data_IF_876141300349
#
_entry.id   IF_876141300349
#
_cell.length_a   1.000
_cell.length_b   1.000
_cell.length_c   1.000
_cell.angle_alpha   90.00
_cell.angle_beta   90.00
_cell.angle_gamma   90.00
#
_symmetry.space_group_name_H-M   'P 1'
#
loop_
_entity.id
_entity.type
_entity.pdbx_description
1 polymer ?
#
# COMPACT_ATOMS: atom_id res chain seq x y z
N UNK A 1 25.76 6.75 38.88
CA UNK A 1 25.92 5.15 39.61
C UNK A 1 24.66 4.30 39.97
N UNK A 2 23.43 4.72 38.99
CA UNK A 2 22.38 3.77 39.19
C UNK A 2 21.11 3.88 38.02
N UNK A 3 21.77 4.56 37.00
CA UNK A 3 20.73 4.59 35.63
C UNK A 3 21.43 3.43 34.43
N UNK A 4 22.95 3.35 34.73
CA UNK A 4 23.18 1.85 33.44
C UNK A 4 22.64 0.52 34.30
N UNK A 5 22.86 0.21 35.64
CA UNK A 5 22.51 -0.95 35.84
C UNK A 5 20.95 -1.38 35.60
N UNK A 6 20.08 -0.35 35.37
CA UNK A 6 18.56 -0.66 34.65
C UNK A 6 18.88 -0.91 33.15
N UNK A 7 19.03 -0.47 32.35
CA UNK A 7 19.09 -1.23 31.11
C UNK A 7 19.91 -2.45 30.82
N UNK A 8 21.03 -3.07 31.97
CA UNK A 8 21.88 -4.25 31.80
C UNK A 8 20.74 -5.22 32.06
N UNK A 9 19.29 -4.88 32.67
CA UNK A 9 18.53 -6.16 33.48
C UNK A 9 17.49 -6.06 32.36
N UNK A 10 17.10 -5.46 31.41
CA UNK A 10 16.44 -5.32 30.37
C UNK A 10 16.57 -6.17 29.59
N UNK A 11 18.08 -6.38 29.12
CA UNK A 11 18.65 -7.20 28.08
C UNK A 11 18.88 -8.48 28.78
N UNK A 12 19.12 -8.83 30.07
CA UNK A 12 19.47 -10.36 30.47
C UNK A 12 17.85 -10.98 30.73
N UNK A 13 17.03 -10.37 31.13
CA UNK A 13 15.81 -11.09 31.07
C UNK A 13 15.01 -11.35 29.40
N UNK A 14 15.48 -10.68 28.64
CA UNK A 14 14.90 -11.09 27.36
C UNK A 14 15.44 -12.55 26.89
N UNK A 15 16.12 -13.36 27.63
CA UNK A 15 17.11 -14.14 27.01
C UNK A 15 16.90 -15.51 27.82
N UNK A 16 15.97 -15.90 28.79
CA UNK A 16 16.20 -17.25 29.71
C UNK A 16 14.86 -17.74 29.46
N UNK A 17 13.83 -17.27 29.41
CA UNK A 17 12.57 -17.89 29.56
C UNK A 17 11.42 -17.85 28.51
N UNK A 18 11.61 -18.93 27.47
CA UNK A 18 10.27 -19.76 27.14
C UNK A 18 11.10 -20.59 25.62
N UNK A 19 11.64 -21.60 26.10
CA UNK A 19 12.14 -22.99 25.49
C UNK A 19 10.53 -23.60 25.63
N UNK A 20 9.17 -23.75 24.84
CA UNK A 20 8.32 -24.75 25.00
C UNK A 20 7.29 -24.02 24.00
N UNK A 21 7.14 -24.96 23.02
CA UNK A 21 6.26 -25.11 22.00
C UNK A 21 5.40 -23.64 21.26
N UNK A 22 5.91 -22.56 20.72
CA UNK A 22 4.80 -22.51 19.46
C UNK A 22 5.98 -22.86 18.27
N UNK A 23 4.94 -22.76 16.97
CA UNK A 23 5.42 -22.73 16.11
C UNK A 23 5.56 -21.38 15.49
N UNK A 24 6.45 -20.92 14.62
CA UNK A 24 6.48 -19.74 14.06
C UNK A 24 5.31 -19.38 13.19
N UNK A 25 4.35 -18.39 13.93
CA UNK A 25 3.28 -17.95 13.03
C UNK A 25 3.99 -17.18 11.79
N UNK A 26 4.17 -18.01 10.51
CA UNK A 26 4.57 -17.25 9.39
C UNK A 26 4.17 -16.10 9.28
N UNK A 27 4.47 -14.85 9.55
CA UNK A 27 4.25 -13.68 8.91
C UNK A 27 3.88 -13.65 7.20
N UNK A 28 2.59 -13.98 7.10
CA UNK A 28 2.28 -14.18 5.75
C UNK A 28 2.23 -12.56 5.20
N UNK A 29 3.22 -12.39 4.32
CA UNK A 29 3.16 -11.20 3.60
C UNK A 29 1.73 -11.32 2.90
N UNK A 30 1.32 -10.71 2.43
CA UNK A 30 0.03 -10.76 1.45
C UNK A 30 0.03 -9.11 0.71
N UNK A 31 0.01 -9.65 -0.95
CA UNK A 31 0.28 -8.89 -1.89
C UNK A 31 -1.59 -8.19 -1.83
N UNK A 32 -1.36 -7.29 -1.39
CA UNK A 32 -2.41 -6.18 -1.91
C UNK A 32 -2.93 -6.18 -2.91
N UNK A 33 -4.07 -6.35 -3.76
CA UNK A 33 -4.12 -6.04 -5.00
C UNK A 33 -5.39 -5.09 -5.43
N UNK A 34 -4.45 -4.05 -6.01
CA UNK A 34 -5.61 -2.83 -6.70
C UNK A 34 -6.87 -4.17 -7.70
N UNK A 35 -7.98 -3.72 -7.09
CA UNK A 35 -9.02 -2.95 -5.97
C UNK A 35 -9.91 -4.29 -5.58
N UNK A 36 -9.99 -4.14 -4.56
CA UNK A 36 -11.78 -4.19 -4.57
C UNK A 36 -12.58 -3.14 -3.41
N UNK A 37 -12.71 -1.92 -2.92
CA UNK A 37 -13.87 -1.73 -2.79
C UNK A 37 -13.67 -1.81 -0.61
N UNK A 38 -12.79 -1.35 -0.48
CA UNK A 38 -12.24 -1.15 1.61
C UNK A 38 -12.67 -2.04 2.37
N UNK A 39 -13.32 -2.77 1.77
CA UNK A 39 -13.52 -4.16 2.87
C UNK A 39 -13.59 -5.55 2.21
N UNK A 40 -12.88 -6.14 0.90
CA UNK A 40 -12.58 -6.82 0.39
C UNK A 40 -11.20 -6.61 -0.35
N UNK A 41 -10.83 -8.08 -0.54
CA UNK A 41 -9.43 -8.33 -1.33
C UNK A 41 -9.98 -9.38 -2.03
N UNK A 42 -9.19 -9.36 -3.35
CA UNK A 42 -8.63 -10.54 -3.86
C UNK A 42 -7.83 -11.53 -3.51
N UNK A 43 -7.77 -12.65 -3.38
CA UNK A 43 -6.17 -13.17 -3.07
C UNK A 43 -5.86 -13.63 -4.25
N UNK A 44 -4.81 -13.54 -4.45
CA UNK A 44 -3.71 -13.97 -5.56
C UNK A 44 -2.55 -15.18 -4.90
N UNK A 45 -2.62 -16.23 -4.44
CA UNK A 45 -0.79 -16.98 -4.27
C UNK A 45 -0.80 -16.75 -2.86
N UNK A 46 -0.44 -17.70 -1.98
CA UNK A 46 0.32 -17.85 -0.84
C UNK A 46 2.02 -17.39 -1.47
N UNK A 47 2.75 -16.37 -0.88
CA UNK A 47 3.88 -16.53 -0.45
C UNK A 47 4.54 -17.42 0.49
N UNK A 48 4.80 -18.68 0.03
CA UNK A 48 5.64 -19.56 0.92
C UNK A 48 6.83 -18.74 1.47
N UNK A 49 7.58 -18.38 2.49
CA UNK A 49 8.71 -18.30 3.01
C UNK A 49 9.47 -18.86 2.46
N UNK A 50 10.66 -18.59 1.89
CA UNK A 50 11.88 -19.92 1.43
C UNK A 50 12.20 -20.58 3.20
N UNK A 51 12.43 -22.14 2.73
CA UNK A 51 13.19 -22.94 4.20
C UNK A 51 14.30 -22.73 4.25
N UNK A 52 15.03 -21.26 4.77
CA UNK A 52 16.27 -20.85 4.15
C UNK A 52 17.00 -21.87 5.37
N UNK A 53 18.11 -23.18 5.03
CA UNK A 53 18.87 -24.19 5.84
C UNK A 53 19.89 -22.74 6.39
N UNK A 54 19.87 -22.94 7.88
CA UNK A 54 20.31 -22.53 8.88
C UNK A 54 21.83 -22.91 8.87
N UNK A 55 22.24 -22.03 8.48
CA UNK A 55 24.12 -21.33 8.44
C UNK A 55 24.65 -21.58 10.19
N UNK A 56 24.66 -22.44 10.82
CA UNK A 56 24.74 -22.44 12.20
C UNK A 56 26.42 -21.57 12.61
N UNK A 57 27.75 -21.97 11.77
CA UNK A 57 28.74 -21.79 11.91
C UNK A 57 28.66 -19.92 11.37
N UNK A 58 27.92 -19.72 10.46
CA UNK A 58 27.99 -18.00 10.23
C UNK A 58 27.41 -17.23 11.84
N UNK A 59 25.70 -18.12 12.23
CA UNK A 59 25.35 -17.49 13.39
C UNK A 59 26.26 -17.55 14.54
N UNK A 60 27.18 -17.97 14.58
CA UNK A 60 28.31 -18.22 15.83
C UNK A 60 29.65 -17.00 15.23
N UNK A 61 29.54 -17.11 14.64
CA UNK A 61 30.70 -16.02 14.01
C UNK A 61 29.24 -14.56 14.25
N UNK A 62 28.76 -14.21 13.68
CA UNK A 62 27.75 -13.36 13.69
C UNK A 62 28.22 -13.23 15.25
N UNK A 63 27.19 -13.89 16.09
CA UNK A 63 27.00 -13.60 17.67
C UNK A 63 28.09 -12.95 18.37
N UNK A 64 29.62 -13.60 17.99
CA UNK A 64 30.90 -12.95 18.54
C UNK A 64 31.01 -11.66 18.15
N UNK A 65 30.78 -11.55 16.54
CA UNK A 65 30.86 -9.97 16.30
C UNK A 65 30.50 -8.64 16.95
N UNK A 66 29.14 -9.41 16.79
CA UNK A 66 27.94 -8.35 17.90
C UNK A 66 28.58 -8.22 19.30
N UNK A 67 29.19 -9.06 19.67
CA UNK A 67 29.68 -8.49 21.15
C UNK A 67 31.15 -8.04 21.11
N UNK A 68 31.89 -7.71 20.19
CA UNK A 68 32.90 -7.09 19.77
C UNK A 68 32.51 -5.37 19.35
N UNK A 69 31.57 -5.33 18.56
CA UNK A 69 30.79 -3.92 18.75
C UNK A 69 30.37 -3.36 19.86
N UNK A 70 29.81 -4.07 20.46
CA UNK A 70 28.91 -3.53 21.87
C UNK A 70 29.96 -3.31 23.09
N UNK A 71 31.23 -4.32 23.19
CA UNK A 71 32.33 -3.78 24.18
C UNK A 71 33.17 -2.58 23.28
N UNK A 72 33.11 -2.47 21.85
CA UNK A 72 33.98 -1.00 21.13
C UNK A 72 32.71 0.00 21.89
N UNK A 73 31.41 -0.22 21.52
CA UNK A 73 30.48 1.00 21.73
C UNK A 73 30.53 1.42 23.73
N UNK A 74 30.83 0.18 24.14
CA UNK A 74 30.95 0.61 26.06
C UNK A 74 32.75 1.28 26.05
N UNK A 75 33.25 1.15 24.98
CA UNK A 75 34.98 2.08 25.65
C UNK A 75 34.96 3.10 24.85
N UNK A 76 34.29 3.16 23.69
CA UNK A 76 34.46 4.55 22.91
C UNK A 76 33.02 5.21 22.84
N UNK A 77 32.31 5.15 23.35
CA UNK A 77 30.96 6.23 23.96
C UNK A 77 30.05 5.63 23.21
N UNK A 78 28.56 6.12 23.12
CA UNK A 78 27.41 5.57 22.42
C UNK A 78 27.58 5.70 21.11
N UNK A 79 27.52 7.14 20.08
CA UNK A 79 27.39 7.51 19.25
C UNK A 79 29.02 8.05 18.55
N UNK A 80 29.84 7.35 18.94
CA UNK A 80 31.18 7.38 18.23
C UNK A 80 30.93 6.70 17.10
N UNK A 81 31.39 8.21 16.35
CA UNK A 81 31.49 8.09 14.47
C UNK A 81 31.88 6.62 13.91
N UNK A 82 32.70 5.89 14.67
CA UNK A 82 33.07 4.67 14.24
C UNK A 82 32.25 3.05 14.02
N UNK A 83 31.30 3.41 15.10
CA UNK A 83 30.23 2.67 15.21
C UNK A 83 28.52 2.50 14.18
N UNK A 84 28.69 3.68 13.66
CA UNK A 84 27.50 3.49 12.43
C UNK A 84 28.05 2.47 11.05
N UNK A 85 29.53 2.69 10.68
CA UNK A 85 28.94 1.57 9.54
C UNK A 85 29.23 0.59 10.34
N UNK A 86 30.11 0.05 11.79
CA UNK A 86 29.90 -1.46 12.30
C UNK A 86 28.68 -2.11 12.67
N UNK A 87 27.60 -1.27 12.97
CA UNK A 87 26.72 -1.38 12.92
C UNK A 87 26.01 -1.81 11.61
N UNK A 88 25.86 -1.32 10.80
CA UNK A 88 24.94 -1.30 9.30
C UNK A 88 26.20 -2.92 8.77
N UNK A 89 27.72 -3.06 8.94
CA UNK A 89 27.65 -4.32 8.37
C UNK A 89 27.28 -5.53 8.98
N UNK A 90 27.30 -5.36 10.55
CA UNK A 90 26.16 -6.49 11.17
C UNK A 90 24.82 -6.66 10.87
N UNK A 91 24.13 -5.27 10.35
CA UNK A 91 23.22 -5.74 9.50
C UNK A 91 23.00 -6.21 8.63
N UNK A 92 23.52 -5.83 7.08
CA UNK A 92 23.87 -6.86 5.96
C UNK A 92 24.28 -8.20 6.48
N UNK A 93 25.60 -8.98 7.33
CA UNK A 93 25.21 -9.77 7.87
C UNK A 93 24.22 -10.66 8.27
N UNK A 94 23.19 -9.97 9.03
CA UNK A 94 21.89 -10.42 9.67
C UNK A 94 20.98 -11.04 8.57
N UNK A 95 20.90 -10.01 7.51
CA UNK A 95 19.98 -10.64 6.38
C UNK A 95 20.58 -11.44 5.55
N UNK A 96 21.53 -11.97 5.51
CA UNK A 96 22.48 -12.98 4.51
C UNK A 96 21.77 -14.31 5.45
N UNK A 97 21.94 -13.84 6.77
CA UNK A 97 21.77 -15.20 7.63
C UNK A 97 20.33 -15.19 8.23
N UNK A 98 19.35 -14.54 7.35
CA UNK A 98 17.96 -14.75 7.50
C UNK A 98 17.72 -14.33 8.89
N UNK A 99 18.72 -13.40 9.29
CA UNK A 99 17.98 -13.07 10.58
C UNK A 99 17.26 -11.55 10.63
N UNK A 100 16.57 -11.90 9.48
CA UNK A 100 15.40 -10.47 9.43
C UNK A 100 15.33 -9.29 10.64
N UNK A 101 14.79 -9.69 11.86
CA UNK A 101 14.49 -8.75 13.07
C UNK A 101 15.81 -8.00 13.35
N UNK A 102 16.71 -8.85 13.33
CA UNK A 102 17.95 -8.65 14.20
C UNK A 102 18.52 -7.64 13.07
N UNK A 103 18.36 -7.45 11.85
CA UNK A 103 18.85 -6.92 10.90
C UNK A 103 18.01 -5.44 11.11
N UNK A 104 16.86 -6.02 11.46
CA UNK A 104 16.00 -4.53 11.63
C UNK A 104 16.86 -3.59 12.36
N UNK A 105 16.94 -4.24 13.34
CA UNK A 105 17.61 -3.51 14.71
C UNK A 105 18.58 -2.53 14.62
N UNK A 106 20.04 -3.37 13.45
CA UNK A 106 21.11 -3.35 13.49
C UNK A 106 21.12 -1.75 12.38
N UNK A 107 20.08 -2.00 11.20
CA UNK A 107 20.01 -0.80 10.24
C UNK A 107 19.84 -0.09 11.37
N UNK A 108 19.08 0.22 12.03
CA UNK A 108 18.31 1.21 12.81
C UNK A 108 19.04 1.77 13.83
N UNK A 109 20.36 1.08 14.16
CA UNK A 109 21.04 1.48 15.10
C UNK A 109 22.01 2.23 14.84
N UNK A 110 22.92 1.50 13.39
CA UNK A 110 23.94 2.52 12.20
C UNK A 110 23.11 3.24 11.51
N UNK A 111 22.14 3.31 11.44
CA UNK A 111 21.62 4.96 10.37
C UNK A 111 21.46 5.96 11.68
N UNK A 112 20.97 5.52 12.51
CA UNK A 112 20.78 6.49 14.13
C UNK A 112 22.05 7.03 14.73
N UNK A 113 23.97 6.48 14.51
CA UNK A 113 24.46 6.96 14.63
C UNK A 113 25.33 7.68 13.14
N UNK A 114 25.04 7.13 12.15
CA UNK A 114 25.24 8.38 10.97
C UNK A 114 24.56 9.62 10.77
N UNK A 115 23.28 9.14 11.34
CA UNK A 115 22.54 10.26 11.75
C UNK A 115 23.13 11.37 12.18
N UNK A 116 23.46 11.30 13.45
CA UNK A 116 24.02 12.12 14.61
C UNK A 116 25.47 12.77 13.97
N UNK A 117 26.29 11.71 13.15
CA UNK A 117 27.36 12.19 13.07
C UNK A 117 27.82 12.89 11.94
N UNK A 118 27.15 12.80 10.93
CA UNK A 118 26.77 12.92 9.30
C UNK A 118 25.85 14.21 9.08
N UNK A 119 25.15 13.98 10.28
CA UNK A 119 24.06 14.90 9.75
C UNK A 119 22.50 14.54 9.38
N UNK A 120 21.24 14.96 9.50
CA UNK A 120 20.01 14.22 9.20
C UNK A 120 19.44 14.50 7.18
N UNK A 121 20.52 14.36 6.60
CA UNK A 121 19.81 15.01 5.37
C UNK A 121 20.79 14.04 4.40
N UNK A 122 22.06 13.64 4.54
CA UNK A 122 22.80 13.04 3.98
C UNK A 122 22.56 11.71 3.23
N UNK A 123 22.90 12.28 1.93
CA UNK A 123 22.57 11.05 0.77
C UNK A 123 23.32 9.83 0.37
N UNK A 124 24.14 9.43 1.32
CA UNK A 124 25.04 8.71 1.97
C UNK A 124 24.17 7.67 2.47
N UNK A 125 23.30 8.03 3.31
CA UNK A 125 21.94 7.42 4.26
C UNK A 125 21.29 6.70 3.35
N UNK A 126 21.12 6.91 1.60
CA UNK A 126 20.28 6.15 1.15
C UNK A 126 20.56 4.99 0.98
N UNK A 127 20.86 4.51 0.86
CA UNK A 127 22.14 3.02 0.30
C UNK A 127 21.16 2.27 1.55
N UNK A 128 21.69 2.59 2.69
CA UNK A 128 21.46 2.03 4.38
C UNK A 128 19.99 1.85 4.60
N UNK A 129 19.49 2.86 3.65
CA UNK A 129 17.97 3.33 4.28
C UNK A 129 17.13 2.22 3.17
N UNK A 130 17.75 2.40 2.32
CA UNK A 130 16.72 1.69 1.19
C UNK A 130 17.27 0.08 1.44
N UNK A 131 18.18 -0.94 2.17
CA UNK A 131 18.38 -1.81 2.81
C UNK A 131 17.38 -1.94 3.76
N UNK A 132 17.14 -1.06 4.65
CA UNK A 132 16.51 -1.52 5.90
C UNK A 132 14.87 -1.46 5.53
N UNK A 133 14.56 -0.34 4.45
CA UNK A 133 13.07 -0.43 4.14
C UNK A 133 12.96 -2.19 3.40
N UNK A 134 14.05 -2.92 2.89
CA UNK A 134 13.40 -3.97 2.35
C UNK A 134 13.65 -4.99 3.65
N UNK A 135 14.23 -5.02 4.43
CA UNK A 135 14.36 -5.41 5.58
C UNK A 135 12.72 -5.40 6.27
N UNK A 136 12.53 -4.48 6.45
CA UNK A 136 10.46 -3.96 7.03
C UNK A 136 10.06 -4.61 6.39
N UNK A 137 9.70 -4.52 5.19
CA UNK A 137 8.46 -5.09 4.03
C UNK A 137 8.87 -6.50 4.54
N UNK A 138 9.92 -7.55 4.80
CA UNK A 138 10.20 -8.51 5.35
C UNK A 138 9.66 -9.38 6.83
N UNK A 139 9.93 -8.13 7.60
CA UNK A 139 9.74 -8.34 8.84
C UNK A 139 8.14 -8.23 9.09
N UNK A 140 7.43 -7.57 8.44
CA UNK A 140 6.10 -7.06 8.06
C UNK A 140 5.82 -5.59 9.17
N UNK A 141 6.92 -4.76 9.67
CA UNK A 141 6.72 -3.49 10.23
C UNK A 141 6.12 -2.80 9.64
N UNK A 142 4.70 -2.57 9.55
CA UNK A 142 4.25 -1.41 8.45
C UNK A 142 4.39 -0.21 8.83
N UNK A 143 4.46 0.12 10.84
CA UNK A 143 4.40 1.45 10.96
C UNK A 143 6.25 1.93 10.69
N UNK A 144 7.48 1.34 11.35
CA UNK A 144 8.40 1.65 11.12
C UNK A 144 8.82 1.64 9.08
N UNK A 145 8.39 0.71 8.53
CA UNK A 145 8.39 0.96 7.00
C UNK A 145 7.54 2.00 6.55
N UNK A 146 6.12 2.74 7.04
CA UNK A 146 5.84 4.02 6.67
C UNK A 146 6.59 5.34 6.94
N UNK A 147 7.13 4.91 8.16
CA UNK A 147 8.42 6.14 8.66
C UNK A 147 9.29 6.50 7.97
N UNK A 148 10.24 5.28 7.36
CA UNK A 148 10.95 5.07 6.81
C UNK A 148 11.47 5.30 5.00
N UNK A 149 9.98 5.70 4.46
CA UNK A 149 9.62 5.29 3.31
C UNK A 149 9.63 7.12 3.14
N UNK A 150 8.42 7.91 4.24
CA UNK A 150 8.77 8.73 4.04
C UNK A 150 9.37 9.76 4.15
N UNK A 151 10.82 9.02 5.20
CA UNK A 151 11.88 9.70 5.26
C UNK A 151 12.59 10.05 3.91
N UNK A 152 13.17 8.33 3.72
CA UNK A 152 13.55 8.38 2.10
C UNK A 152 13.03 9.39 1.06
N UNK A 153 11.81 9.28 0.56
CA UNK A 153 11.25 10.37 -0.26
C UNK A 153 11.49 11.71 -0.25
N UNK A 154 11.19 12.27 1.81
CA UNK A 154 12.05 13.55 1.94
C UNK A 154 13.26 14.01 1.35
N UNK A 155 14.16 12.85 1.85
CA UNK A 155 15.48 13.11 1.30
C UNK A 155 16.20 12.97 0.03
N UNK A 156 15.39 12.87 -0.69
CA UNK A 156 15.62 12.51 -2.37
C UNK A 156 14.67 13.57 -3.28
N UNK A 157 13.31 14.03 -2.87
CA UNK A 157 12.34 13.96 -4.03
C UNK A 157 12.25 15.77 -3.37
N UNK A 158 12.12 15.64 -2.52
CA UNK A 158 11.66 17.13 -2.06
C UNK A 158 11.53 18.78 -3.05
N UNK A 159 12.87 18.79 -3.20
CA UNK A 159 13.69 19.97 -3.87
C UNK A 159 13.82 19.69 -4.94
N UNK A 160 13.65 18.72 -5.69
CA UNK A 160 14.32 18.40 -7.00
C UNK A 160 12.95 18.81 -8.09
N UNK A 161 13.46 19.64 -8.69
CA UNK A 161 12.68 20.19 -10.29
C UNK A 161 12.58 19.20 -10.98
N UNK A 162 13.15 18.55 -11.03
CA UNK A 162 13.05 17.50 -12.33
C UNK A 162 13.74 16.05 -11.19
N UNK A 163 12.52 14.83 -11.58
CA UNK A 163 12.98 13.35 -10.77
C UNK A 163 13.51 12.81 -11.85
N UNK A 164 14.80 12.26 -11.31
CA UNK A 164 15.74 10.92 -11.86
C UNK A 164 14.58 10.04 -11.47
N UNK A 165 14.82 8.54 -12.51
CA UNK A 165 14.35 7.73 -12.47
C UNK A 165 13.97 6.75 -10.76
N UNK A 166 15.30 6.68 -10.01
CA UNK A 166 15.31 6.16 -9.10
C UNK A 166 14.57 7.61 -7.64
N UNK A 167 14.93 8.78 -8.00
CA UNK A 167 13.78 9.60 -6.89
C UNK A 167 11.99 9.31 -7.50
N UNK A 168 12.10 8.81 -8.48
CA UNK A 168 10.14 8.95 -8.90
C UNK A 168 10.13 7.29 -8.06
N UNK A 169 10.64 6.43 -8.68
CA UNK A 169 10.78 5.25 -7.76
C UNK A 169 10.34 4.97 -6.38
N UNK A 170 11.19 5.82 -5.57
CA UNK A 170 11.05 6.31 -4.49
C UNK A 170 10.04 6.87 -3.69
N UNK A 171 9.62 7.52 -4.64
CA UNK A 171 8.06 8.48 -4.18
C UNK A 171 7.28 7.62 -4.57
N UNK A 172 7.37 7.14 -5.69
CA UNK A 172 5.80 5.75 -6.11
C UNK A 172 6.04 4.60 -4.89
N UNK A 173 7.29 3.93 -4.18
CA UNK A 173 7.21 3.29 -3.26
C UNK A 173 6.34 3.78 -1.72
N UNK A 174 6.95 5.30 -1.68
CA UNK A 174 5.75 5.85 -0.32
C UNK A 174 4.32 5.95 -0.53
N UNK A 175 3.91 6.18 -1.58
CA UNK A 175 2.45 6.63 -1.83
C UNK A 175 2.03 5.59 -2.19
N UNK A 176 2.50 4.50 -2.91
CA UNK A 176 1.77 2.97 -3.00
C UNK A 176 1.61 2.15 -1.32
N UNK A 177 2.34 2.80 -0.59
CA UNK A 177 2.53 2.26 0.80
C UNK A 177 1.32 2.59 1.40
N UNK A 178 1.26 4.07 1.41
CA UNK A 178 0.83 4.65 2.32
C UNK A 178 -0.92 4.69 1.68
N UNK A 179 -0.78 4.30 0.56
CA UNK A 179 -2.14 4.12 -0.01
C UNK A 179 -2.74 2.70 0.54
N UNK A 180 -1.65 1.39 -0.02
CA UNK A 180 -1.88 0.35 0.82
C UNK A 180 -2.39 0.34 1.70
N UNK A 181 -1.68 0.51 2.73
CA UNK A 181 -2.23 1.24 4.24
C UNK A 181 -3.66 1.59 4.71
N UNK A 182 -3.60 2.99 4.02
CA UNK A 182 -5.12 3.12 3.91
C UNK A 182 -6.30 2.57 2.99
N UNK A 183 -6.18 1.22 2.31
CA UNK A 183 -6.99 0.35 1.97
C UNK A 183 -7.54 -0.32 2.75
N UNK A 184 -6.50 -0.70 3.72
CA UNK A 184 -6.94 -2.17 4.83
C UNK A 184 -7.03 -1.56 6.07
N UNK A 185 -6.53 -0.01 6.26
CA UNK A 185 -6.88 0.47 7.87
C UNK A 185 -7.92 1.48 7.81
N UNK A 186 -8.54 1.10 8.93
CA UNK A 186 -9.86 2.10 9.32
C UNK A 186 -9.72 3.76 9.40
N UNK A 187 -10.35 4.34 8.66
CA UNK A 187 -10.10 5.87 8.30
C UNK A 187 -10.91 6.90 9.33
N UNK A 188 -11.36 6.16 10.35
CA UNK A 188 -11.93 6.29 12.46
C UNK A 188 -10.57 7.58 12.47
N UNK A 189 -10.57 8.72 12.98
CA UNK A 189 -9.62 9.69 13.83
C UNK A 189 -8.49 9.64 12.81
N UNK A 190 -8.12 9.32 11.53
CA UNK A 190 -7.26 9.26 10.79
C UNK A 190 -7.41 10.83 10.03
N UNK A 191 -8.86 11.42 9.54
CA UNK A 191 -9.03 12.39 9.27
C UNK A 191 -7.99 13.69 8.29
N UNK A 192 -7.11 13.90 9.40
CA UNK A 192 -6.48 14.83 9.38
C UNK A 192 -4.87 14.14 8.34
N UNK A 193 -4.08 13.01 8.61
CA UNK A 193 -3.36 12.56 7.77
C UNK A 193 -3.73 11.69 6.27
N UNK A 194 -5.23 11.58 6.09
CA UNK A 194 -5.93 11.90 5.12
C UNK A 194 -5.86 13.08 4.23
N UNK A 195 -6.44 14.13 4.95
CA UNK A 195 -6.25 15.39 4.01
C UNK A 195 -4.71 15.88 3.88
N UNK A 196 -3.53 15.22 4.73
CA UNK A 196 -2.47 15.50 4.37
C UNK A 196 -2.23 15.14 2.93
N UNK A 197 -2.37 13.45 3.19
CA UNK A 197 -1.91 12.71 1.82
C UNK A 197 -2.65 13.15 0.46
N UNK A 198 -3.92 13.81 0.95
CA UNK A 198 -4.49 14.68 -0.51
C UNK A 198 -3.57 15.54 -1.00
N UNK A 199 -3.45 16.40 -0.05
CA UNK A 199 -2.65 17.85 0.18
C UNK A 199 -1.01 17.23 -0.77
N UNK A 200 -0.33 16.51 -0.36
CA UNK A 200 0.59 16.27 -0.63
C UNK A 200 1.17 15.49 -2.10
N UNK A 201 -0.16 14.77 -2.43
CA UNK A 201 -0.59 13.88 -3.72
C UNK A 201 -0.66 15.21 -5.00
N UNK A 202 -1.51 15.85 -4.56
CA UNK A 202 -1.64 17.29 -5.23
C UNK A 202 -1.06 17.75 -6.13
N UNK A 203 0.20 18.49 -5.01
CA UNK A 203 1.14 19.22 -5.20
C UNK A 203 2.34 18.00 -5.88
N UNK A 204 2.71 16.89 -5.55
CA UNK A 204 3.48 16.17 -6.53
C UNK A 204 3.00 16.08 -7.98
N UNK A 205 1.45 15.94 -8.27
CA UNK A 205 0.58 15.54 -9.79
C UNK A 205 0.78 17.30 -10.21
N UNK A 206 0.70 18.41 -9.33
CA UNK A 206 0.95 19.46 -9.92
C UNK A 206 2.31 19.84 -10.91
N UNK A 207 3.49 19.81 -9.40
CA UNK A 207 4.49 19.53 -10.12
C UNK A 207 4.93 19.03 -11.48
N UNK A 208 4.48 17.74 -11.08
CA UNK A 208 4.85 16.93 -12.67
C UNK A 208 4.00 16.98 -14.02
N UNK A 209 2.95 17.49 -13.83
CA UNK A 209 1.93 17.30 -14.83
C UNK A 209 2.50 18.99 -15.38
N UNK A 210 2.51 19.91 -14.64
CA UNK A 210 2.65 21.48 -15.18
C UNK A 210 3.79 22.04 -14.96
N UNK A 211 4.06 23.22 -15.84
CA UNK A 211 5.32 23.93 -15.49
C UNK A 211 6.98 23.38 -15.84
N UNK A 212 7.77 24.07 -15.69
CA UNK A 212 9.01 24.05 -16.00
C UNK A 212 9.69 22.69 -15.43
N UNK A 213 8.91 21.90 -14.62
CA UNK A 213 9.51 20.78 -13.83
C UNK A 213 8.83 19.54 -14.47
N UNK A 214 7.82 19.72 -15.44
CA UNK A 214 6.83 18.08 -15.81
C UNK A 214 7.45 17.82 -16.82
N UNK A 215 7.15 16.05 -16.63
CA UNK A 215 7.84 15.03 -16.92
C UNK A 215 6.25 13.75 -16.74
N UNK A 216 5.96 13.46 -18.36
CA UNK A 216 5.32 12.78 -18.73
C UNK A 216 4.89 11.48 -17.84
N UNK A 217 5.89 10.75 -17.85
CA UNK A 217 5.95 9.43 -16.72
C UNK A 217 6.20 9.79 -15.25
N UNK A 218 6.33 10.97 -14.93
CA UNK A 218 5.98 11.35 -13.51
C UNK A 218 4.51 11.86 -13.34
N UNK A 219 4.32 12.45 -14.15
CA UNK A 219 2.32 13.02 -14.06
C UNK A 219 1.53 11.48 -14.15
N UNK A 220 1.88 10.58 -15.29
CA UNK A 220 0.91 9.77 -15.73
C UNK A 220 1.16 8.86 -14.35
N UNK A 221 2.03 8.70 -13.66
CA UNK A 221 2.55 7.82 -12.27
C UNK A 221 1.62 8.55 -10.96
N UNK A 222 1.83 9.75 -10.98
CA UNK A 222 1.03 10.25 -9.86
C UNK A 222 -0.59 10.56 -9.78
N UNK A 223 -0.82 10.94 -10.75
CA UNK A 223 -2.47 10.96 -11.35
C UNK A 223 -2.89 9.34 -11.36
N UNK A 224 -2.01 8.41 -11.25
CA UNK A 224 -2.77 7.04 -10.62
C UNK A 224 -2.63 6.81 -9.51
N UNK A 225 -1.65 7.59 -8.25
CA UNK A 225 -1.85 7.49 -7.62
C UNK A 225 -3.45 8.42 -6.74
N UNK A 226 -3.54 9.41 -7.47
CA UNK A 226 -4.51 10.76 -6.59
C UNK A 226 -5.40 9.53 -7.01
N UNK A 227 -5.70 9.70 -8.99
CA UNK A 227 -7.13 8.67 -8.62
C UNK A 227 -7.42 7.71 -7.68
N UNK A 228 -6.45 6.83 -7.58
CA UNK A 228 -6.72 5.74 -5.92
C UNK A 228 -6.92 6.64 -4.92
N UNK A 229 -6.87 7.37 -4.28
CA UNK A 229 -6.78 8.12 -3.43
C UNK A 229 -8.38 8.88 -3.41
N UNK A 230 -9.13 9.12 -4.61
CA UNK A 230 -9.96 9.48 -4.80
C UNK A 230 -11.44 8.44 -4.76
N UNK A 231 -10.99 7.30 -5.34
CA UNK A 231 -11.50 6.08 -5.41
C UNK A 231 -11.52 5.49 -4.09
N UNK A 232 -10.54 5.72 -2.76
CA UNK A 232 -10.76 5.35 -1.52
C UNK A 232 -11.78 6.05 -1.02
N UNK A 233 -11.41 7.34 -1.27
CA UNK A 233 -12.56 8.30 -0.33
C UNK A 233 -13.75 8.72 -0.93
N UNK A 234 -13.79 7.83 -2.01
CA UNK A 234 -15.80 7.55 -2.59
C UNK A 234 -15.92 6.52 -1.92
N UNK A 235 -15.33 5.52 -1.34
CA UNK A 235 -15.73 4.56 -0.28
C UNK A 235 -15.76 4.52 0.80
N UNK A 236 -14.98 5.50 1.01
CA UNK A 236 -14.62 5.66 2.77
C UNK A 236 -15.26 6.60 3.54
N UNK A 237 -15.75 7.90 3.21
CA UNK A 237 -16.68 9.02 3.14
C UNK A 237 -18.12 8.73 3.33
N UNK A 238 -18.67 8.34 4.27
CA UNK A 238 -20.46 8.32 4.29
C UNK A 238 -21.13 9.42 3.24
N UNK A 239 -21.84 8.98 2.28
CA UNK A 239 -22.68 10.18 1.46
C UNK A 239 -23.50 11.20 2.79
N UNK A 240 -23.78 12.10 2.45
CA UNK A 240 -24.66 12.90 3.20
C UNK A 240 -26.23 12.98 2.80
N UNK A 241 -26.24 12.12 1.72
CA UNK A 241 -27.16 12.17 1.82
C UNK A 241 -28.32 11.00 2.53
N UNK A 242 -29.34 11.03 3.06
CA UNK A 242 -30.24 10.11 4.04
C UNK A 242 -31.20 9.23 3.38
N UNK A 243 -30.87 9.51 1.89
CA UNK A 243 -32.14 8.46 1.21
C UNK A 243 -31.22 7.34 0.31
N UNK A 244 -30.49 7.06 0.24
CA UNK A 244 -29.39 5.79 -0.02
C UNK A 244 -29.58 4.46 1.07
N UNK A 245 -30.29 3.66 0.41
CA UNK A 245 -30.35 2.50 1.07
C UNK A 245 -29.08 2.22 2.02
N UNK A 246 -29.15 2.68 3.86
CA UNK A 246 -28.03 2.43 4.44
C UNK A 246 -27.14 1.30 4.24
N UNK A 247 -25.80 1.58 3.95
CA UNK A 247 -24.85 0.44 3.55
C UNK A 247 -24.64 -0.11 4.32
N UNK A 248 -24.42 -1.36 4.65
CA UNK A 248 -24.05 -2.51 6.04
C UNK A 248 -22.85 -1.90 6.61
N UNK A 249 -21.80 -1.51 5.12
CA UNK A 249 -20.66 -1.38 5.69
C UNK A 249 -20.11 -0.17 6.43
N UNK A 250 -20.95 0.88 6.78
CA UNK A 250 -20.97 1.88 7.33
C UNK A 250 -21.72 1.88 8.61
N UNK A 251 -20.98 2.27 9.86
CA UNK A 251 -21.32 2.51 11.06
C UNK A 251 -21.62 3.75 11.44
N UNK A 252 -22.71 4.41 11.18
CA UNK A 252 -23.19 6.19 10.77
C UNK A 252 -22.17 6.70 11.91
N UNK A 253 -21.88 7.90 11.82
CA UNK A 253 -20.95 8.66 12.73
C UNK A 253 -22.83 9.37 13.49
N UNK A 254 -22.43 9.70 14.61
CA UNK A 254 -23.33 10.73 15.48
C UNK A 254 -23.04 11.88 14.79
N UNK A 255 -24.25 12.86 15.09
CA UNK A 255 -23.98 14.35 14.64
C UNK A 255 -23.38 14.64 15.31
N UNK A 256 -23.23 14.69 16.51
CA UNK A 256 -22.13 15.49 17.66
C UNK A 256 -20.63 14.68 17.69
N UNK A 257 -20.40 13.73 16.70
CA UNK A 257 -19.40 13.58 16.82
C UNK A 257 -18.65 14.45 14.98
N UNK A 258 -18.90 14.92 14.80
CA UNK A 258 -18.53 15.41 13.33
C UNK A 258 -17.76 16.59 13.82
N UNK A 259 -16.20 16.18 13.24
CA UNK A 259 -15.53 17.45 13.09
C UNK A 259 -15.21 18.27 11.61
N UNK A 260 -14.44 19.62 11.80
CA UNK A 260 -14.08 20.35 10.45
C UNK A 260 -12.92 19.96 9.74
N UNK A 261 -12.81 18.45 10.10
CA UNK A 261 -11.62 17.83 8.95
C UNK A 261 -12.95 16.73 8.60
N UNK A 262 -14.12 16.01 8.99
CA UNK A 262 -14.66 15.54 8.03
C UNK A 262 -16.06 16.34 7.28
N UNK A 263 -16.05 17.16 7.55
CA UNK A 263 -16.57 18.26 6.29
C UNK A 263 -15.97 18.44 5.25
N UNK A 264 -14.66 18.56 5.61
CA UNK A 264 -13.33 18.57 4.67
C UNK A 264 -13.74 17.60 3.19
N UNK A 265 -13.43 16.22 4.15
CA UNK A 265 -13.26 14.82 3.25
C UNK A 265 -14.75 15.09 2.58
N UNK A 266 -15.92 15.21 3.50
CA UNK A 266 -17.23 15.37 2.41
C UNK A 266 -17.53 16.35 1.48
N UNK A 267 -16.77 17.41 1.26
CA UNK A 267 -16.04 17.98 0.00
C UNK A 267 -15.71 17.30 -1.00
N UNK A 268 -14.55 17.05 -0.78
CA UNK A 268 -13.80 15.85 -1.21
C UNK A 268 -14.42 14.93 -2.04
N UNK A 269 -15.07 14.16 -1.59
CA UNK A 269 -15.86 13.22 -1.87
C UNK A 269 -17.07 13.60 -2.88
N UNK A 270 -17.79 14.69 -2.62
CA UNK A 270 -18.56 15.26 -3.61
C UNK A 270 -18.17 15.61 -4.90
N UNK A 271 -17.22 16.46 -4.44
CA UNK A 271 -16.35 16.93 -5.84
C UNK A 271 -15.22 15.67 -6.65
N UNK A 272 -15.35 14.79 -6.37
CA UNK A 272 -14.17 13.42 -6.56
C UNK A 272 -14.46 12.96 -7.72
N UNK A 273 -16.19 13.17 -8.62
CA UNK A 273 -15.65 12.65 -10.07
C UNK A 273 -15.69 14.06 -10.86
N UNK A 274 -16.19 15.21 -10.54
CA UNK A 274 -15.05 16.38 -11.23
C UNK A 274 -13.93 16.49 -11.28
N UNK A 275 -13.27 16.59 -10.18
CA UNK A 275 -11.68 16.34 -9.67
C UNK A 275 -11.21 15.32 -10.50
N UNK A 276 -11.27 14.03 -10.52
CA UNK A 276 -10.95 13.44 -10.94
C UNK A 276 -11.07 13.25 -12.60
N UNK A 277 -12.23 13.72 -13.58
CA UNK A 277 -12.50 14.33 -14.77
C UNK A 277 -11.16 15.37 -15.56
N UNK A 278 -11.26 16.60 -14.62
CA UNK A 278 -10.39 17.07 -14.77
C UNK A 278 -9.17 16.98 -14.46
N UNK A 279 -8.16 16.15 -13.84
CA UNK A 279 -7.06 15.75 -13.71
C UNK A 279 -7.07 15.06 -14.61
N UNK A 280 -7.40 14.22 -15.29
CA UNK A 280 -7.14 12.97 -16.12
C UNK A 280 -7.20 13.74 -17.42
N UNK A 281 -8.42 14.58 -17.57
CA UNK A 281 -8.24 15.66 -19.22
C UNK A 281 -6.93 16.10 -19.11
N UNK A 282 -6.99 17.11 -18.23
CA UNK A 282 -5.38 18.13 -18.15
C UNK A 282 -4.30 17.03 -18.07
N UNK A 283 -3.90 15.64 -17.82
CA UNK A 283 -3.09 14.79 -18.03
C UNK A 283 -3.10 14.28 -19.44
N UNK A 284 -3.77 13.86 -19.93
CA UNK A 284 -4.16 14.25 -21.50
C UNK A 284 -3.52 15.16 -22.45
N UNK A 285 -3.70 16.21 -22.27
CA UNK A 285 -3.64 17.25 -22.90
C UNK A 285 -2.00 17.68 -22.57
N UNK A 286 -1.42 17.06 -21.55
CA UNK A 286 -0.22 17.09 -21.32
C UNK A 286 0.95 16.06 -21.94
N UNK A 287 0.46 14.52 -21.52
CA UNK A 287 1.48 13.58 -21.98
C UNK A 287 1.03 13.03 -23.38
N UNK A 288 -0.02 13.67 -24.08
CA UNK A 288 -0.53 13.36 -25.48
C UNK A 288 -1.19 12.19 -25.39
N UNK A 289 -1.74 11.98 -26.76
CA UNK A 289 -2.87 10.18 -26.66
C UNK A 289 -1.66 8.97 -26.67
N UNK A 290 -2.58 8.73 -25.20
CA UNK A 290 -2.32 7.54 -23.98
C UNK A 290 -3.33 6.84 -23.93
N UNK A 291 -3.21 5.76 -24.35
CA UNK A 291 -4.40 4.26 -24.08
C UNK A 291 -4.95 4.20 -23.13
N UNK A 292 -3.66 4.24 -21.77
CA UNK A 292 -4.17 4.30 -20.46
C UNK A 292 -4.72 4.82 -19.68
N UNK A 293 -4.24 6.69 -19.80
CA UNK A 293 -5.17 8.13 -19.14
C UNK A 293 -6.77 7.54 -20.16
N UNK A 294 -6.93 7.45 -21.12
CA UNK A 294 -7.63 7.03 -21.81
C UNK A 294 -8.85 5.85 -21.30
N UNK A 295 -8.25 5.13 -21.06
CA UNK A 295 -8.65 3.97 -20.11
C UNK A 295 -8.86 4.20 -18.98
N UNK A 296 -8.39 5.13 -18.29
CA UNK A 296 -8.42 5.04 -16.93
C UNK A 296 -9.75 6.34 -16.60
N UNK A 297 -9.98 7.23 -17.36
CA UNK A 297 -10.72 8.05 -17.74
C UNK A 297 -12.29 7.50 -18.09
N UNK A 298 -11.96 6.51 -18.83
CA UNK A 298 -13.06 5.48 -18.99
C UNK A 298 -13.58 5.11 -18.11
N UNK A 299 -12.89 3.86 -17.13
CA UNK A 299 -13.13 3.69 -15.74
C UNK A 299 -13.72 4.69 -14.65
N UNK A 300 -13.12 5.55 -14.88
CA UNK A 300 -13.64 6.96 -13.65
C UNK A 300 -14.93 7.70 -14.08
N UNK A 301 -15.36 7.51 -15.40
CA UNK A 301 -16.47 8.33 -16.35
C UNK A 301 -17.54 6.29 -15.34
N UNK A 302 -17.47 5.53 -15.65
CA UNK A 302 -18.08 4.07 -15.90
C UNK A 302 -18.50 4.11 -13.81
N UNK A 303 -17.16 4.40 -13.32
CA UNK A 303 -17.67 4.18 -11.64
C UNK A 303 -18.55 4.64 -11.17
N UNK A 304 -18.89 5.92 -12.02
CA UNK A 304 -19.79 7.05 -11.87
C UNK A 304 -20.94 7.12 -12.65
N UNK A 305 -21.31 5.60 -13.14
CA UNK A 305 -22.54 5.21 -13.90
C UNK A 305 -22.48 6.12 -15.41
N UNK A 306 -21.52 6.93 -15.72
CA UNK A 306 -21.81 7.86 -16.62
C UNK A 306 -21.30 6.51 -18.25
N UNK A 307 -21.74 5.99 -18.48
CA UNK A 307 -21.82 4.42 -18.80
C UNK A 307 -21.98 5.08 -20.79
N UNK A 308 -22.27 5.40 -21.21
CA UNK A 308 -22.31 6.20 -22.45
C UNK A 308 -21.00 6.06 -23.57
N UNK A 309 -21.00 7.31 -22.53
CA UNK A 309 -19.12 7.90 -22.85
C UNK A 309 -17.90 6.62 -22.66
N UNK A 310 -17.94 6.08 -21.74
CA UNK A 310 -16.87 4.89 -21.08
C UNK A 310 -17.23 3.75 -22.01
N UNK A 311 -18.39 3.62 -22.33
CA UNK A 311 -18.79 2.19 -23.06
C UNK A 311 -17.91 2.71 -24.61
N UNK A 312 -18.03 3.95 -24.90
CA UNK A 312 -17.49 4.28 -26.44
C UNK A 312 -15.63 3.78 -26.24
N UNK A 313 -15.26 4.52 -25.72
CA UNK A 313 -13.88 4.10 -25.53
C UNK A 313 -13.17 2.88 -25.08
N UNK A 314 -14.45 2.03 -23.85
CA UNK A 314 -14.01 0.25 -24.21
C UNK A 314 -14.08 -0.53 -25.80
N UNK A 315 -15.09 -0.04 -25.99
CA UNK A 315 -15.47 -0.54 -27.86
C UNK A 315 -14.25 0.03 -28.62
N UNK A 316 -13.53 1.02 -28.51
CA UNK A 316 -12.31 1.35 -29.25
C UNK A 316 -11.20 0.74 -29.00
N UNK A 317 -11.07 0.82 -27.62
CA UNK A 317 -9.97 0.20 -27.17
C UNK A 317 -10.19 -1.85 -27.34
N UNK A 318 -10.86 -2.26 -27.30
CA UNK A 318 -11.35 -3.69 -27.33
C UNK A 318 -11.45 -4.00 -28.73
N UNK A 319 -11.05 -3.12 -29.54
CA UNK A 319 -10.88 -3.42 -31.19
C UNK A 319 -9.71 -3.35 -31.25
N UNK A 320 -9.14 -2.58 -30.91
CA UNK A 320 -7.02 -2.40 -30.68
C UNK A 320 -6.76 -3.45 -29.81
N UNK A 321 -7.16 -3.67 -28.89
CA UNK A 321 -6.52 -4.77 -28.02
C UNK A 321 -7.56 -6.03 -27.21
N UNK A 322 -8.31 -6.88 -27.73
CA UNK A 322 -9.36 -7.72 -27.49
C UNK A 322 -9.17 -8.45 -26.10
N UNK A 323 -7.84 -8.72 -26.31
CA UNK A 323 -7.70 -9.29 -25.04
C UNK A 323 -7.63 -8.80 -23.67
N UNK A 324 -7.38 -7.88 -23.87
CA UNK A 324 -7.44 -6.84 -22.34
C UNK A 324 -8.97 -6.59 -21.94
N UNK A 325 -10.20 -6.58 -22.73
CA UNK A 325 -11.68 -6.63 -22.42
C UNK A 325 -11.90 -8.23 -22.62
N UNK A 326 -11.26 -8.80 -22.62
CA UNK A 326 -12.35 -10.61 -22.46
C UNK A 326 -12.90 -10.99 -21.01
N UNK A 327 -12.39 -10.54 -20.28
CA UNK A 327 -12.65 -10.29 -18.57
C UNK A 327 -13.42 -9.57 -18.17
N UNK A 328 -14.22 -9.19 -17.18
CA UNK A 328 -14.24 -8.07 -16.06
C UNK A 328 -13.28 -8.25 -15.07
N UNK A 329 -13.13 -6.85 -14.95
CA UNK A 329 -11.93 -6.41 -14.39
C UNK A 329 -12.71 -5.30 -12.91
N UNK A 330 -11.85 -5.46 -11.93
CA UNK A 330 -12.41 -5.00 -10.81
C UNK A 330 -12.10 -3.31 -10.81
N UNK A 331 -12.74 -2.45 -9.84
CA UNK A 331 -12.39 -0.96 -10.28
C UNK A 331 -12.57 -0.35 -8.79
N UNK A 332 -11.35 0.62 -8.51
CA UNK A 332 -10.17 0.88 -9.50
C UNK A 332 -9.51 0.08 -10.16
N UNK A 333 -8.96 -0.44 -11.28
CA UNK A 333 -7.55 -1.46 -11.63
C UNK A 333 -6.84 -0.38 -12.34
N UNK A 334 -5.01 -1.41 -11.91
CA UNK A 334 -3.93 -0.43 -12.50
C UNK A 334 -3.37 0.54 -11.86
N UNK A 335 -3.74 1.12 -10.43
CA UNK A 335 -3.32 2.55 -10.00
C UNK A 335 -2.09 2.41 -9.60
N UNK A 336 -1.73 1.34 -9.04
CA UNK A 336 -0.29 1.35 -8.00
C UNK A 336 -0.54 -0.37 -8.09
N UNK A 337 1.11 -0.38 -7.66
CA UNK A 337 2.03 -1.55 -7.69
C UNK A 337 1.04 -2.57 -6.96
N UNK A 338 1.19 -4.13 -7.02
CA UNK A 338 0.61 -4.67 -5.31
C UNK A 338 2.08 -4.38 -4.25
N UNK A 339 1.23 -3.43 -3.22
CA UNK A 339 1.92 -3.72 -1.92
C UNK A 339 1.81 -4.85 -1.13
N UNK A 340 3.17 -5.37 -0.75
CA UNK A 340 2.72 -6.55 0.27
C UNK A 340 2.69 -6.04 1.89
N UNK A 341 1.24 -6.08 2.26
CA UNK A 341 1.33 -5.73 3.87
C UNK A 341 1.10 -7.14 4.57
N UNK A 342 1.54 -6.92 5.75
CA UNK A 342 1.60 -8.43 6.66
C UNK A 342 0.11 -8.68 6.92
N UNK A 343 0.10 -9.89 6.92
CA UNK A 343 -1.75 -10.38 6.80
C UNK A 343 -2.45 -9.86 8.31
N UNK A 344 -3.29 -9.00 8.20
CA UNK A 344 -4.14 -8.44 9.34
C UNK A 344 -4.95 -10.06 10.04
N UNK A 345 -5.53 -9.73 11.41
CA UNK A 345 -6.06 -10.91 11.77
C UNK A 345 -7.04 -11.33 11.41
N UNK A 346 -7.96 -10.99 10.96
CA UNK A 346 -9.00 -11.50 9.82
C UNK A 346 -8.70 -12.38 8.84
N UNK A 347 -7.70 -13.49 8.96
CA UNK A 347 -7.44 -14.36 7.65
C UNK A 347 -9.04 -14.85 6.89
N UNK A 348 -10.14 -13.99 6.80
CA UNK A 348 -11.15 -14.88 6.25
C UNK A 348 -11.65 -15.24 4.99
N UNK A 349 -10.77 -16.05 4.20
CA UNK A 349 -11.12 -16.37 2.78
C UNK A 349 -11.84 -16.79 2.20
N UNK A 350 -12.67 -16.50 1.52
CA UNK A 350 -13.65 -17.55 0.43
C UNK A 350 -13.98 -17.17 -0.67
N UNK A 351 -14.08 -18.39 -1.42
CA UNK A 351 -14.51 -18.53 -2.85
C UNK A 351 -15.57 -18.37 -3.12
N UNK A 352 -16.04 -16.95 -4.06
CA UNK A 352 -17.54 -16.62 -4.87
C UNK A 352 -17.37 -17.76 -6.34
N UNK A 353 -18.63 -17.64 -6.57
CA UNK A 353 -19.18 -17.60 -7.66
C UNK A 353 -20.65 -16.66 -8.49
N UNK A 354 -20.13 -15.48 -9.18
CA UNK A 354 -21.34 -14.87 -9.42
C UNK A 354 -21.05 -14.13 -10.97
N UNK A 355 -21.89 -13.18 -11.20
CA UNK A 355 -21.98 -13.10 -12.52
C UNK A 355 -21.96 -11.44 -12.51
N UNK A 356 -20.81 -11.29 -13.36
CA UNK A 356 -20.60 -9.93 -13.65
C UNK A 356 -21.76 -9.42 -14.92
N UNK A 357 -22.49 -8.70 -14.83
CA UNK A 357 -23.49 -7.78 -15.60
C UNK A 357 -22.80 -7.12 -17.06
N UNK A 358 -23.50 -6.73 -18.17
CA UNK A 358 -23.26 -5.60 -19.05
C UNK A 358 -22.88 -4.27 -18.53
N UNK A 359 -23.34 -3.85 -16.56
CA UNK A 359 -22.80 -3.07 -16.44
C UNK A 359 -22.39 -2.84 -15.05
N UNK A 360 -21.51 -3.53 -15.34
CA UNK A 360 -20.25 -4.04 -14.29
C UNK A 360 -20.97 -4.43 -12.75
N UNK A 361 -21.98 -5.25 -12.76
CA UNK A 361 -22.65 -5.07 -11.60
C UNK A 361 -22.42 -6.52 -10.94
N UNK A 362 -22.29 -7.15 -9.45
CA UNK A 362 -22.14 -8.24 -9.29
C UNK A 362 -24.04 -8.93 -9.45
N UNK A 363 -24.17 -9.99 -9.76
CA UNK A 363 -25.79 -10.38 -9.85
C UNK A 363 -25.26 -12.17 -9.57
N UNK A 364 -26.11 -12.35 -9.09
CA UNK A 364 -26.47 -14.43 -8.33
C UNK A 364 -25.03 -14.35 -7.77
N UNK A 365 -24.64 -13.65 -6.47
CA UNK A 365 -23.84 -14.48 -5.64
C UNK A 365 -24.09 -15.23 -5.17
N UNK A 366 -22.67 -16.59 -4.83
CA UNK A 366 -23.30 -17.61 -4.57
C UNK A 366 -21.49 -18.00 -3.35
N UNK A 367 -21.47 -18.40 -2.60
CA UNK A 367 -20.35 -19.23 -1.90
C UNK A 367 -20.05 -20.16 -2.34
N UNK A 368 -19.09 -20.80 -2.67
CA UNK A 368 -18.73 -22.16 -3.25
C UNK A 368 -18.20 -22.54 -1.63
N UNK A 369 -19.41 -23.67 -1.28
CA UNK A 369 -19.19 -24.10 0.30
C UNK A 369 -18.45 -25.27 -0.29
N UNK A 370 -17.21 -25.01 0.37
CA UNK A 370 -16.05 -26.22 0.71
C UNK A 370 -14.67 -25.60 1.04
N UNK A 371 -14.69 -24.17 1.97
CA UNK A 371 -13.64 -23.58 2.63
C UNK A 371 -14.00 -23.60 3.75
N UNK A 372 -12.56 -23.80 4.77
CA UNK A 372 -12.87 -24.01 6.04
C UNK A 372 -13.64 -23.22 7.21
N UNK A 373 -14.67 -22.13 6.87
CA UNK A 373 -15.48 -22.03 7.87
C UNK A 373 -17.17 -22.67 7.37
N UNK A 374 -17.70 -22.97 8.27
CA UNK A 374 -19.25 -23.34 8.32
C UNK A 374 -20.59 -21.77 7.99
N UNK A 375 -19.77 -20.94 7.68
CA UNK A 375 -20.55 -19.46 7.57
C UNK A 375 -19.77 -18.58 6.61
N UNK A 376 -19.56 -17.73 6.20
CA UNK A 376 -19.14 -16.87 4.91
C UNK A 376 -19.86 -15.42 5.78
N UNK A 377 -19.03 -14.49 6.18
CA UNK A 377 -19.40 -13.40 7.15
C UNK A 377 -20.53 -12.73 5.98
N UNK A 378 -20.95 -11.66 6.38
CA UNK A 378 -22.14 -10.72 5.87
C UNK A 378 -21.49 -9.92 4.93
N UNK A 379 -20.37 -9.41 6.07
CA UNK A 379 -19.89 -8.19 5.34
C UNK A 379 -19.32 -8.21 4.16
N UNK A 380 -18.58 -9.50 4.34
CA UNK A 380 -17.51 -9.91 2.67
C UNK A 380 -18.55 -9.89 1.56
N UNK A 381 -19.49 -10.59 2.30
CA UNK A 381 -20.90 -10.90 0.69
C UNK A 381 -21.53 -9.22 0.58
N UNK A 382 -21.36 -8.44 1.32
CA UNK A 382 -22.25 -6.98 1.06
C UNK A 382 -21.24 -6.27 0.12
N UNK A 383 -19.86 -6.31 0.86
CA UNK A 383 -18.74 -5.50 0.16
C UNK A 383 -18.60 -6.11 -1.44
N UNK A 384 -18.52 -7.30 -1.76
CA UNK A 384 -18.44 -7.82 -3.35
C UNK A 384 -19.67 -7.52 -3.90
N UNK A 385 -20.75 -6.90 -3.28
CA UNK A 385 -21.89 -6.67 -4.06
C UNK A 385 -22.00 -5.42 -4.61
N UNK A 386 -21.03 -3.97 -3.64
CA UNK A 386 -20.65 -2.77 -4.25
C UNK A 386 -19.74 -2.87 -4.97
N UNK A 387 -19.51 -3.83 -5.41
CA UNK A 387 -18.33 -3.88 -6.36
C UNK A 387 -18.60 -3.26 -7.84
N UNK A 388 -17.51 -2.20 -8.39
CA UNK A 388 -18.11 -2.09 -9.84
C UNK A 388 -16.95 -3.10 -10.50
N UNK A 389 -17.19 -3.23 -11.62
CA UNK A 389 -16.49 -3.87 -12.80
C UNK A 389 -16.61 -3.01 -13.98
N UNK A 390 -15.36 -3.03 -14.24
CA UNK A 390 -14.74 -2.84 -15.74
C UNK A 390 -15.80 -3.79 -16.33
N UNK A 391 -16.73 -4.25 -17.55
CA UNK A 391 -17.65 -5.39 -18.24
C UNK A 391 -16.50 -5.25 -19.31
N UNK A 392 -16.46 -6.91 -19.50
CA UNK A 392 -16.21 -7.64 -20.47
C UNK A 392 -16.46 -7.12 -21.77
N UNK A 393 -15.76 -6.87 -22.95
CA UNK A 393 -16.36 -6.33 -24.29
C UNK A 393 -15.86 -7.14 -25.35
N UNK A 394 -16.82 -7.70 -26.35
CA UNK A 394 -16.65 -8.44 -27.50
C UNK A 394 -15.83 -7.54 -28.34
N UNK A 395 -15.15 -8.35 -29.48
CA UNK A 395 -14.57 -7.46 -30.36
C UNK A 395 -14.72 -6.67 -31.36
N UNK A 396 -16.31 -7.09 -31.24
CA UNK A 396 -17.58 -6.19 -31.65
C UNK A 396 -17.75 -5.05 -31.25
N UNK A 397 -16.90 -4.57 -29.84
CA UNK A 397 -17.02 -3.49 -29.00
C UNK A 397 -18.89 -3.58 -28.30
N UNK A 398 -19.30 -4.99 -28.03
CA UNK A 398 -20.40 -5.08 -27.26
C UNK A 398 -20.33 -5.67 -25.81
N UNK A 399 -20.82 -4.91 -24.94
CA UNK A 399 -20.61 -5.31 -23.63
C UNK A 399 -20.92 -6.65 -22.83
N UNK A 400 -20.42 -7.71 -22.26
CA UNK A 400 -20.92 -9.27 -22.39
C UNK A 400 -21.07 -9.90 -21.08
N UNK A 401 -21.85 -10.00 -20.75
CA UNK A 401 -22.30 -11.26 -19.48
C UNK A 401 -21.38 -11.95 -19.02
N UNK A 402 -20.54 -12.29 -18.07
CA UNK A 402 -19.61 -13.07 -17.79
C UNK A 402 -19.60 -13.54 -16.56
N UNK A 403 -19.28 -15.12 -16.23
CA UNK A 403 -19.51 -15.85 -14.83
C UNK A 403 -17.77 -15.70 -14.07
N UNK A 404 -17.84 -15.29 -13.12
CA UNK A 404 -16.64 -14.99 -12.55
C UNK A 404 -16.39 -15.91 -11.43
N UNK A 405 -15.28 -17.00 -11.04
CA UNK A 405 -15.22 -17.21 -9.77
C UNK A 405 -13.92 -16.88 -9.41
N UNK A 406 -13.37 -15.90 -7.60
CA UNK A 406 -12.74 -15.47 -7.64
C UNK A 406 -13.06 -15.88 -6.25
N UNK A 407 -11.85 -15.63 -5.17
CA UNK A 407 -11.67 -15.78 -3.85
C UNK A 407 -10.93 -14.18 -3.16
N UNK A 408 -11.83 -13.88 -2.40
CA UNK A 408 -11.70 -13.04 -1.70
C UNK A 408 -11.75 -12.85 0.07
N UNK A 409 -10.80 -11.69 0.54
CA UNK A 409 -10.92 -11.86 1.78
C UNK A 409 -10.97 -10.36 2.10
N UNK A 410 -11.69 -10.51 3.44
CA UNK A 410 -11.84 -9.20 4.51
C UNK A 410 -10.62 -8.62 4.74
N UNK A 411 -10.35 -6.89 4.56
CA UNK A 411 -9.71 -6.58 4.61
C UNK A 411 -9.31 -5.17 6.24
N UNK A 412 -10.77 -5.47 6.85
CA UNK A 412 -11.27 -4.59 7.92
C UNK A 412 -12.08 -5.09 9.17
#
# INVERSE_FOLDING_TARGET
>A
MSYIDGMVTLYRRLYLSSMLLLLPDIAAAVLVPQPVGMFVEPVRGVYVSDDKMIDSTGLLDHTRRIKDVVELQATLGAYHASLGEKWLELAHEAVLLGQSENAAAFFQLGLHNVRLNSGLTTKSQVGALSDWIAVLRKVGDSEALSQQLAYRYRLTGLDATVLTEEQLDFALQYFDHELAMLATSSWHNRDREILRLHDDIEDVVDRSCEGDSAQAAACLAFVKRRLYLLYLTVYAVEPYVQDQKRSLLYSPKLMADRSPTDEQLEVIERGAFLTGIRMLEDAQDFVGADDELELLLADWRWFFDRTGVAMKTFSRLAQEDPERFEQPVELPHGLIEQTSLPATASDVRATFTFQVSTRGRVRNLRAVLGTEQSSVPRKLRAGIRELRFRPAVSAGGEALQVNVTRTYRETR
#
